data_IF_095467689246
#
_entry.id   IF_095467689246
#
_cell.length_a   1.000
_cell.length_b   1.000
_cell.length_c   1.000
_cell.angle_alpha   90.00
_cell.angle_beta   90.00
_cell.angle_gamma   90.00
#
_symmetry.space_group_name_H-M   'P 1'
#
loop_
_entity.id
_entity.type
_entity.pdbx_description
1 polymer ?
#
# COMPACT_ATOMS: atom_id res chain seq x y z
N UNK A 1 4.62 11.23 18.23
CA UNK A 1 3.15 11.45 18.83
C UNK A 1 3.05 10.13 19.86
N UNK A 2 3.60 11.15 20.80
CA UNK A 2 3.26 10.28 22.13
C UNK A 2 1.73 10.21 22.75
N UNK A 3 1.37 8.89 22.03
CA UNK A 3 -0.29 8.46 22.50
C UNK A 3 -0.02 7.89 23.82
N UNK A 4 -0.80 7.98 25.01
CA UNK A 4 -0.68 7.28 26.53
C UNK A 4 -1.49 5.81 26.18
N UNK A 5 -1.69 5.59 25.01
CA UNK A 5 -2.06 3.78 24.39
C UNK A 5 -1.26 3.53 23.60
N UNK A 6 -0.15 3.79 23.28
CA UNK A 6 0.67 3.21 22.70
C UNK A 6 2.22 2.87 22.81
N UNK A 7 2.11 1.50 23.59
CA UNK A 7 3.02 1.20 24.43
C UNK A 7 4.36 0.75 23.12
N UNK A 8 5.33 1.39 23.11
CA UNK A 8 6.54 0.20 22.43
C UNK A 8 7.30 -0.63 23.55
N UNK A 9 7.94 -1.22 22.97
CA UNK A 9 8.62 -2.95 23.58
C UNK A 9 9.25 -2.01 24.19
N UNK A 10 9.68 -2.18 25.14
CA UNK A 10 10.61 -1.81 26.54
C UNK A 10 11.71 -2.53 26.33
N UNK A 11 12.02 -3.95 25.40
CA UNK A 11 12.55 -4.26 25.82
C UNK A 11 13.35 -6.31 24.96
N UNK A 12 14.33 -6.84 25.22
CA UNK A 12 13.96 -8.07 24.33
C UNK A 12 12.99 -9.00 24.57
N UNK A 13 12.70 -8.72 25.90
CA UNK A 13 11.17 -9.86 26.55
C UNK A 13 10.06 -9.76 26.49
N UNK A 14 10.02 -8.61 25.57
CA UNK A 14 8.65 -7.74 25.51
C UNK A 14 8.02 -8.24 24.07
N UNK A 15 6.84 -8.01 24.06
CA UNK A 15 5.93 -8.71 23.23
C UNK A 15 6.32 -7.16 21.97
N UNK A 16 6.44 -7.56 20.33
CA UNK A 16 6.17 -6.37 19.30
C UNK A 16 5.45 -7.52 18.34
N UNK A 17 5.27 -6.31 17.88
CA UNK A 17 3.91 -5.83 16.56
C UNK A 17 5.40 -6.32 15.05
N UNK A 18 5.43 -7.34 14.17
CA UNK A 18 5.75 -7.27 13.31
C UNK A 18 5.08 -7.07 12.40
N UNK A 19 5.63 -6.12 11.68
CA UNK A 19 4.65 -5.55 9.75
C UNK A 19 5.45 -6.51 8.74
N UNK A 20 4.28 -7.35 7.97
CA UNK A 20 4.89 -8.13 7.29
C UNK A 20 4.26 -7.26 6.15
N UNK A 21 4.84 -7.55 4.72
CA UNK A 21 4.54 -6.82 3.60
C UNK A 21 4.30 -8.01 2.37
N UNK A 22 3.06 -8.32 2.26
CA UNK A 22 3.28 -8.84 1.11
C UNK A 22 2.68 -8.25 -0.17
N UNK A 23 3.46 -8.79 -1.06
CA UNK A 23 2.83 -7.88 -2.78
C UNK A 23 2.89 -9.23 -3.40
N UNK A 24 1.53 -9.70 -4.11
CA UNK A 24 1.21 -10.54 -5.10
C UNK A 24 1.77 -10.79 -6.41
N UNK A 25 2.86 -11.38 -6.85
CA UNK A 25 3.02 -10.63 -8.15
C UNK A 25 3.33 -11.90 -9.11
N UNK A 26 2.67 -11.94 -10.21
CA UNK A 26 2.41 -12.90 -11.50
C UNK A 26 3.30 -12.71 -12.54
N UNK A 27 4.21 -13.29 -12.96
CA UNK A 27 5.30 -13.47 -13.74
C UNK A 27 5.13 -14.82 -14.82
N UNK A 28 3.26 -14.21 -15.72
CA UNK A 28 3.13 -15.19 -16.71
C UNK A 28 3.35 -14.01 -18.00
N UNK A 29 3.94 -14.45 -18.78
CA UNK A 29 4.93 -14.05 -19.91
C UNK A 29 3.76 -14.07 -21.20
N UNK A 30 2.92 -14.66 -20.92
CA UNK A 30 1.57 -14.82 -21.71
C UNK A 30 -0.01 -13.69 -21.59
N UNK A 31 0.50 -12.90 -20.41
CA UNK A 31 -0.60 -11.95 -19.99
C UNK A 31 0.20 -10.27 -20.27
N UNK A 32 -0.41 -9.66 -20.46
CA UNK A 32 0.22 -8.02 -20.71
C UNK A 32 0.31 -8.28 -18.81
N UNK A 33 0.64 -6.71 -18.36
CA UNK A 33 1.01 -6.07 -17.18
C UNK A 33 -0.27 -5.79 -16.44
N UNK A 34 -1.57 -5.25 -17.03
CA UNK A 34 -2.49 -5.13 -16.23
C UNK A 34 -3.48 -6.29 -16.36
N UNK A 35 -3.34 -7.20 -17.16
CA UNK A 35 -3.56 -9.31 -16.65
C UNK A 35 -2.98 -9.20 -15.20
N UNK A 36 -1.28 -9.17 -15.57
CA UNK A 36 -0.89 -9.69 -14.58
C UNK A 36 -1.07 -9.42 -12.94
N UNK A 37 -1.45 -7.74 -12.88
CA UNK A 37 -2.04 -7.18 -11.82
C UNK A 37 -3.28 -7.73 -11.57
N UNK A 38 -3.99 -7.83 -12.36
CA UNK A 38 -5.36 -8.37 -11.82
C UNK A 38 -5.60 -9.36 -11.08
N UNK A 39 -4.72 -10.25 -12.00
CA UNK A 39 -4.47 -11.62 -11.59
C UNK A 39 -4.16 -11.44 -10.43
N UNK A 40 -2.85 -11.34 -10.43
CA UNK A 40 -2.50 -10.88 -8.88
C UNK A 40 -3.28 -10.46 -7.52
N UNK A 41 -3.95 -9.33 -7.70
CA UNK A 41 -5.08 -8.74 -6.78
C UNK A 41 -6.25 -10.16 -6.52
N UNK A 42 -6.50 -10.58 -7.85
CA UNK A 42 -7.62 -11.95 -7.15
C UNK A 42 -6.48 -12.86 -6.77
N UNK A 43 -5.61 -13.14 -6.81
CA UNK A 43 -5.18 -14.37 -5.46
C UNK A 43 -5.16 -13.63 -4.37
N UNK A 44 -4.32 -12.11 -4.50
CA UNK A 44 -4.57 -12.01 -2.82
C UNK A 44 -5.33 -11.55 -1.93
N UNK A 45 -6.82 -11.57 -2.92
CA UNK A 45 -8.58 -11.55 -2.28
C UNK A 45 -8.96 -13.11 -1.99
N UNK A 46 -8.31 -13.64 -2.92
CA UNK A 46 -8.99 -15.39 -2.92
C UNK A 46 -7.95 -16.41 -1.77
N UNK A 47 -6.54 -15.82 -1.51
CA UNK A 47 -6.00 -16.36 -0.64
C UNK A 47 -6.55 -16.93 0.66
N UNK A 48 -6.78 -17.80 1.40
CA UNK A 48 -7.44 -17.60 2.54
C UNK A 48 -6.77 -17.29 3.90
N UNK A 49 -7.17 -17.25 4.83
CA UNK A 49 -6.70 -16.61 6.22
C UNK A 49 -5.76 -17.76 6.65
N UNK A 50 -6.26 -19.08 6.45
CA UNK A 50 -5.00 -20.12 7.20
C UNK A 50 -3.91 -20.26 6.30
N UNK A 51 -4.06 -19.63 4.99
CA UNK A 51 -2.89 -20.11 4.14
C UNK A 51 -1.85 -18.87 4.55
N UNK A 52 -2.84 -17.86 4.69
CA UNK A 52 -1.64 -16.31 4.80
C UNK A 52 -0.81 -16.79 6.10
N UNK A 53 -1.73 -17.63 7.21
CA UNK A 53 -1.11 -17.62 8.80
C UNK A 53 0.19 -18.46 8.28
N UNK A 54 -0.48 -19.55 7.47
CA UNK A 54 0.82 -20.98 7.05
C UNK A 54 2.17 -20.12 6.83
N UNK A 55 1.94 -19.58 5.49
CA UNK A 55 3.17 -19.23 5.04
C UNK A 55 3.73 -18.07 5.98
N UNK A 56 3.23 -17.37 6.84
CA UNK A 56 3.98 -16.37 7.67
C UNK A 56 4.31 -16.79 8.81
N UNK A 57 3.82 -18.13 9.30
CA UNK A 57 4.70 -18.82 9.97
C UNK A 57 5.95 -19.62 9.72
N UNK A 58 5.90 -20.36 9.11
CA UNK A 58 6.92 -20.93 8.14
C UNK A 58 8.27 -19.75 7.88
N UNK A 59 7.45 -19.01 7.31
CA UNK A 59 8.82 -17.77 6.43
C UNK A 59 9.46 -17.32 7.84
N UNK A 60 8.51 -16.86 9.37
CA UNK A 60 9.06 -16.16 10.24
C UNK A 60 10.41 -17.66 11.24
N UNK A 61 9.68 -18.48 11.15
CA UNK A 61 10.33 -19.90 11.38
C UNK A 61 12.12 -20.36 10.84
N UNK A 62 11.49 -20.34 9.44
CA UNK A 62 12.84 -20.20 8.85
C UNK A 62 14.10 -18.77 8.85
N UNK A 63 13.76 -17.82 8.99
CA UNK A 63 14.20 -16.75 9.67
C UNK A 63 15.42 -16.62 10.80
N UNK A 64 14.16 -17.05 11.57
CA UNK A 64 14.81 -17.67 13.13
C UNK A 64 15.22 -18.63 13.39
N UNK A 65 15.31 -19.91 12.43
CA UNK A 65 15.64 -21.21 12.71
C UNK A 65 16.77 -21.33 13.82
N UNK A 66 17.63 -20.22 14.20
CA UNK A 66 19.16 -20.49 14.72
C UNK A 66 18.69 -19.55 16.11
N UNK A 67 17.66 -19.44 16.20
CA UNK A 67 16.86 -18.94 17.39
C UNK A 67 15.93 -19.66 18.59
N UNK A 68 16.15 -19.38 19.35
CA UNK A 68 14.69 -20.41 20.25
C UNK A 68 13.75 -20.20 19.88
N UNK A 69 13.31 -19.22 18.89
CA UNK A 69 11.99 -19.16 18.39
C UNK A 69 10.85 -19.84 17.76
N UNK A 70 9.55 -20.33 18.22
CA UNK A 70 8.88 -21.26 17.80
C UNK A 70 7.74 -20.11 17.61
N UNK A 71 7.35 -20.74 16.26
CA UNK A 71 6.11 -20.51 15.37
C UNK A 71 5.00 -20.29 15.80
N UNK A 72 4.66 -21.19 16.94
CA UNK A 72 3.19 -21.96 17.11
C UNK A 72 2.99 -21.16 18.62
N UNK A 73 4.22 -21.11 19.61
CA UNK A 73 3.74 -20.16 21.38
C UNK A 73 4.05 -18.90 20.95
N UNK A 74 5.59 -18.72 20.25
CA UNK A 74 5.26 -16.62 20.47
C UNK A 74 4.86 -16.37 19.51
N UNK A 75 4.20 -16.92 18.36
CA UNK A 75 2.93 -15.69 17.65
C UNK A 75 1.94 -16.06 18.24
N UNK A 76 1.66 -14.67 19.30
CA UNK A 76 0.30 -14.66 19.90
C UNK A 76 -1.42 -14.23 18.66
N UNK A 77 -0.83 -13.54 17.81
CA UNK A 77 -1.97 -12.94 16.98
C UNK A 77 -1.20 -12.82 15.65
N UNK A 78 -2.21 -13.03 14.80
CA UNK A 78 -2.01 -12.45 13.46
C UNK A 78 -3.25 -11.62 12.43
N UNK A 79 -3.03 -10.36 12.60
CA UNK A 79 -3.92 -9.83 11.14
C UNK A 79 -3.47 -9.34 9.99
N UNK A 80 -4.27 -10.13 8.95
CA UNK A 80 -4.42 -9.74 7.62
C UNK A 80 -5.16 -8.47 7.02
N UNK A 81 -4.63 -7.72 6.80
CA UNK A 81 -5.46 -6.70 6.01
C UNK A 81 -4.82 -6.80 4.25
N UNK A 82 -5.94 -6.71 3.71
CA UNK A 82 -6.33 -7.10 2.57
C UNK A 82 -6.90 -5.74 2.08
N UNK A 83 -5.54 -5.32 1.16
CA UNK A 83 -5.62 -3.94 -0.03
C UNK A 83 -5.63 -4.52 -1.29
N UNK A 84 -6.98 -3.82 -2.12
CA UNK A 84 -7.26 -4.71 -3.16
C UNK A 84 -6.31 -3.19 -4.39
N UNK A 85 -6.04 -2.44 -3.96
CA UNK A 85 -5.38 -1.22 -4.60
C UNK A 85 -4.98 -1.02 -3.65
N UNK A 86 -3.17 -0.40 -3.80
CA UNK A 86 -2.22 0.33 -3.11
C UNK A 86 -1.21 0.11 -4.36
N UNK A 87 -0.39 0.95 -4.00
CA UNK A 87 -0.50 2.48 -3.62
C UNK A 87 -1.65 3.55 -4.19
N UNK A 88 -1.04 4.69 -3.96
CA UNK A 88 -1.83 5.76 -4.65
C UNK A 88 -1.48 5.66 -6.28
N UNK A 89 -1.91 6.53 -6.94
CA UNK A 89 -1.31 6.91 -8.40
C UNK A 89 -0.52 7.21 -8.75
N UNK A 90 0.68 6.87 -9.44
CA UNK A 90 2.16 7.16 -9.34
C UNK A 90 2.69 7.48 -10.93
N UNK A 91 2.71 8.52 -11.59
CA UNK A 91 3.42 8.60 -12.54
C UNK A 91 4.68 7.86 -12.62
N UNK A 92 5.49 7.60 -12.30
CA UNK A 92 6.79 6.50 -12.47
C UNK A 92 6.43 5.01 -12.66
N UNK A 93 5.15 4.55 -12.41
CA UNK A 93 4.82 3.12 -12.44
C UNK A 93 3.91 2.88 -13.35
N UNK A 94 3.12 4.39 -13.87
CA UNK A 94 2.14 4.27 -15.04
C UNK A 94 2.37 4.03 -16.64
N UNK A 95 3.45 3.38 -17.21
CA UNK A 95 3.02 3.40 -18.43
C UNK A 95 2.62 2.24 -18.63
N UNK A 96 1.29 1.71 -17.51
CA UNK A 96 0.05 0.97 -17.72
C UNK A 96 -0.91 1.63 -18.23
N UNK A 97 -1.08 2.82 -17.81
CA UNK A 97 -2.61 3.10 -17.60
C UNK A 97 -2.75 4.59 -18.26
N UNK A 98 -1.68 5.20 -18.33
CA UNK A 98 -1.65 6.57 -18.87
C UNK A 98 -0.55 6.87 -19.97
N UNK A 99 -0.39 7.59 -21.16
CA UNK A 99 0.78 7.92 -21.76
C UNK A 99 1.37 8.94 -21.02
N UNK A 100 2.51 9.17 -20.92
CA UNK A 100 3.59 9.91 -20.39
C UNK A 100 3.75 11.14 -21.13
N UNK A 101 3.36 12.28 -20.32
CA UNK A 101 3.79 13.61 -20.99
C UNK A 101 5.07 14.63 -20.41
N UNK A 102 6.02 15.20 -21.25
CA UNK A 102 7.04 15.92 -20.84
C UNK A 102 6.75 16.30 -18.96
N UNK A 103 5.69 16.86 -19.26
CA UNK A 103 5.15 18.24 -18.39
C UNK A 103 4.15 16.76 -17.22
N UNK A 104 4.68 16.52 -15.99
CA UNK A 104 3.97 16.88 -15.05
C UNK A 104 2.41 16.85 -14.48
N UNK A 105 2.13 18.12 -14.61
CA UNK A 105 0.98 18.87 -14.56
C UNK A 105 0.63 18.83 -16.15
N UNK A 106 0.33 18.48 -17.09
CA UNK A 106 0.40 18.48 -18.58
C UNK A 106 -1.48 18.09 -17.84
N UNK A 107 -2.12 18.95 -18.80
CA UNK A 107 -4.02 18.85 -18.75
C UNK A 107 -4.62 17.25 -19.40
N UNK A 108 -3.68 16.61 -19.66
CA UNK A 108 -4.12 15.71 -20.60
C UNK A 108 -4.03 14.41 -19.27
N UNK A 109 -3.40 14.51 -18.57
CA UNK A 109 -3.13 13.31 -17.36
C UNK A 109 -4.76 13.33 -16.39
N UNK A 110 -5.21 12.18 -16.15
CA UNK A 110 -6.44 12.14 -15.55
C UNK A 110 -6.14 12.48 -14.05
N UNK A 111 -5.07 13.05 -13.12
CA UNK A 111 -5.26 13.97 -11.84
C UNK A 111 -4.73 14.68 -11.74
N UNK A 112 -4.22 15.76 -12.90
CA UNK A 112 -4.97 17.12 -13.42
C UNK A 112 -5.64 17.17 -13.84
N UNK A 113 -6.31 16.38 -14.54
CA UNK A 113 -7.87 16.80 -14.64
C UNK A 113 -8.69 17.15 -13.99
N UNK A 114 -8.85 15.42 -12.95
CA UNK A 114 -9.52 15.83 -11.65
C UNK A 114 -9.42 16.88 -10.24
N UNK A 115 -8.10 17.57 -10.56
CA UNK A 115 -7.96 18.63 -9.45
C UNK A 115 -9.05 19.83 -10.04
N UNK A 116 -9.60 19.79 -11.03
CA UNK A 116 -10.77 20.64 -11.40
C UNK A 116 -11.61 21.07 -10.04
N UNK A 117 -11.71 22.03 -10.08
CA UNK A 117 -13.64 22.28 -9.26
C UNK A 117 -14.06 21.89 -9.91
N UNK A 118 -15.67 21.14 -9.08
CA UNK A 118 -16.75 21.36 -9.66
C UNK A 118 -17.69 21.82 -8.42
N UNK A 119 -17.56 23.18 -9.18
CA UNK A 119 -18.68 23.62 -7.87
C UNK A 119 -17.74 24.20 -6.63
N UNK A 120 -18.25 23.54 -5.54
CA UNK A 120 -17.75 23.79 -4.35
C UNK A 120 -16.82 22.15 -3.68
N UNK A 121 -16.64 21.53 -5.31
CA UNK A 121 -15.97 20.61 -4.31
C UNK A 121 -14.75 20.20 -4.93
N UNK A 122 -13.87 19.98 -4.38
CA UNK A 122 -12.35 19.82 -4.45
C UNK A 122 -12.21 18.31 -4.26
N UNK A 123 -10.77 17.14 -4.95
CA UNK A 123 -10.22 16.14 -4.47
C UNK A 123 -9.29 16.44 -4.12
N UNK A 124 -8.63 15.98 -3.12
CA UNK A 124 -7.47 16.07 -2.12
C UNK A 124 -7.11 14.71 -1.89
N UNK A 125 -5.95 14.46 -2.47
CA UNK A 125 -5.43 13.02 -2.14
C UNK A 125 -4.12 13.07 -2.56
N UNK A 126 -3.13 11.85 -2.12
CA UNK A 126 -2.12 11.35 -3.46
C UNK A 126 -2.29 11.14 -4.40
N UNK A 127 -3.44 10.27 -5.03
CA UNK A 127 -4.02 10.48 -6.01
C UNK A 127 -3.85 11.38 -6.70
N UNK A 128 -4.51 12.62 -6.31
CA UNK A 128 -4.27 14.00 -6.72
C UNK A 128 -2.80 14.62 -7.21
N UNK A 129 -2.07 14.52 -6.42
CA UNK A 129 -0.41 14.49 -6.71
C UNK A 129 0.24 13.57 -7.81
N UNK A 130 -0.64 12.18 -7.56
CA UNK A 130 0.46 11.60 -8.36
C UNK A 130 1.75 10.84 -8.13
N UNK A 131 1.25 10.96 -6.90
CA UNK A 131 2.41 10.41 -5.73
C UNK A 131 1.93 9.82 -4.56
N UNK A 132 2.53 8.46 -4.08
CA UNK A 132 2.15 7.40 -3.23
C UNK A 132 3.02 8.21 -1.85
N UNK A 133 3.43 9.39 -1.52
CA UNK A 133 3.33 10.19 -0.33
C UNK A 133 2.99 10.98 -0.03
N UNK A 134 3.00 10.62 1.39
CA UNK A 134 2.40 11.57 2.73
C UNK A 134 2.63 13.34 2.20
N UNK A 135 3.46 14.09 2.04
CA UNK A 135 3.95 15.29 1.59
C UNK A 135 2.94 15.34 0.11
N UNK A 136 2.21 14.60 -0.94
CA UNK A 136 1.74 14.88 -1.86
C UNK A 136 0.53 14.89 -1.48
N UNK A 137 -0.20 13.97 -0.02
CA UNK A 137 -1.09 14.34 -0.15
C UNK A 137 -1.72 15.30 1.06
N UNK A 138 -0.39 15.90 2.01
CA UNK A 138 -0.81 16.97 2.44
C UNK A 138 -0.65 18.66 1.79
N UNK A 139 0.04 18.20 0.53
CA UNK A 139 0.02 19.44 -0.39
C UNK A 139 -0.96 19.63 -1.48
N UNK A 140 -1.72 18.03 -1.67
CA UNK A 140 -2.86 18.46 -2.95
C UNK A 140 -4.33 19.05 -1.44
N UNK A 141 -3.91 18.47 -0.12
CA UNK A 141 -5.01 18.95 1.08
C UNK A 141 -4.96 20.62 0.68
N UNK A 142 -3.79 21.01 0.82
CA UNK A 142 -3.76 22.44 1.06
C UNK A 142 -4.01 23.03 0.11
N UNK A 143 -4.15 22.51 -1.48
CA UNK A 143 -4.39 23.74 -2.81
C UNK A 143 -5.69 23.48 -2.78
N UNK A 144 -6.56 22.03 -2.19
CA UNK A 144 -7.72 22.15 -2.54
C UNK A 144 -8.97 22.85 -1.32
N UNK A 145 -8.10 23.40 -0.17
CA UNK A 145 -8.56 24.51 0.82
C UNK A 145 -8.34 25.48 0.06
N UNK A 146 -7.61 25.96 -0.37
CA UNK A 146 -6.65 27.24 -1.09
C UNK A 146 -7.69 27.71 -2.58
N UNK A 147 -8.40 26.66 -3.08
CA UNK A 147 -9.07 26.66 -4.46
C UNK A 147 -10.57 27.33 -4.05
N UNK A 148 -10.72 26.70 -2.56
CA UNK A 148 -12.46 26.72 -1.92
C UNK A 148 -12.70 27.89 -1.63
N UNK A 149 -11.75 28.67 -1.35
CA UNK A 149 -11.37 29.99 -0.38
C UNK A 149 -11.65 31.42 -1.09
#
# INVERSE_FOLDING_TARGET
VNSENYQFSEGPDSPIVINLHRYPHVNNKGLNAKEQYRQARYELLATSFEEIERQTRNQLASLLKDTDFDPITDIKAITVNRWAHGYAYDLTSHRLFDRLYADVNDSRYSHVRARKLFGRIAIANADAGASAMLESAVEQGFRAITELL
#
